data_IF_843632815133
#
_entry.id   IF_843632815133
#
_cell.length_a   1.000
_cell.length_b   1.000
_cell.length_c   1.000
_cell.angle_alpha   90.00
_cell.angle_beta   90.00
_cell.angle_gamma   90.00
#
_symmetry.space_group_name_H-M   'P 1'
#
loop_
_entity.id
_entity.type
_entity.pdbx_description
1 polymer ?
#
# COMPACT_ATOMS: atom_id res chain seq x y z
N UNK A 1 2.67 -4.74 -8.30
CA UNK A 1 2.98 -3.21 -8.58
C UNK A 1 1.76 -2.86 -9.38
N UNK A 2 1.35 -3.10 -11.08
CA UNK A 2 0.77 -2.53 -12.10
C UNK A 2 -0.37 -2.68 -11.74
N UNK A 3 -1.15 -2.81 -10.72
CA UNK A 3 -2.57 -2.33 -10.23
C UNK A 3 -2.37 -1.18 -9.01
N UNK A 4 -1.24 -1.06 -8.35
CA UNK A 4 -0.94 0.19 -7.73
C UNK A 4 -0.81 1.15 -8.56
N UNK A 5 0.31 1.31 -9.66
CA UNK A 5 0.18 2.27 -10.53
C UNK A 5 -1.18 2.87 -11.49
N UNK A 6 -1.89 1.34 -12.13
CA UNK A 6 -3.07 1.67 -12.26
C UNK A 6 -4.22 2.64 -11.64
N UNK A 7 -4.47 2.34 -10.32
CA UNK A 7 -4.93 3.06 -9.44
C UNK A 7 -4.33 4.08 -9.13
N UNK A 8 -3.09 4.52 -9.08
CA UNK A 8 -2.39 5.72 -9.01
C UNK A 8 -2.39 7.06 -10.10
N UNK A 9 -2.08 6.29 -11.15
CA UNK A 9 -1.84 7.30 -12.44
C UNK A 9 -3.17 7.35 -13.61
N UNK A 10 -3.93 6.62 -13.22
CA UNK A 10 -4.89 6.50 -14.57
C UNK A 10 -6.03 6.91 -13.51
N UNK A 11 -6.70 5.71 -12.67
CA UNK A 11 -8.07 5.53 -11.89
C UNK A 11 -8.57 6.99 -11.08
N UNK A 12 -7.50 7.46 -10.12
CA UNK A 12 -7.36 8.67 -8.92
C UNK A 12 -7.61 9.81 -9.88
N UNK A 13 -6.53 9.77 -11.01
CA UNK A 13 -7.07 11.28 -11.69
C UNK A 13 -8.34 11.54 -12.28
N UNK A 14 -9.28 10.50 -12.71
CA UNK A 14 -9.92 10.49 -13.20
C UNK A 14 -11.62 10.90 -12.31
N UNK A 15 -11.05 9.96 -10.90
CA UNK A 15 -11.74 10.23 -9.81
C UNK A 15 -12.29 11.35 -9.05
N UNK A 16 -10.90 12.42 -9.10
CA UNK A 16 -10.67 13.62 -9.03
C UNK A 16 -11.19 14.34 -9.81
N UNK A 17 -10.96 14.70 -11.07
CA UNK A 17 -11.70 15.33 -11.96
C UNK A 17 -13.09 15.46 -12.32
N UNK A 18 -13.62 14.04 -11.86
CA UNK A 18 -14.75 13.76 -11.68
C UNK A 18 -15.69 14.30 -10.02
N UNK A 19 -15.11 14.23 -8.98
CA UNK A 19 -15.36 14.98 -8.21
C UNK A 19 -15.43 16.51 -8.05
N UNK A 20 -14.17 17.27 -9.05
CA UNK A 20 -14.26 18.35 -9.31
C UNK A 20 -15.43 18.99 -10.02
N UNK A 21 -16.17 18.59 -11.00
CA UNK A 21 -17.04 18.87 -12.35
C UNK A 21 -17.89 18.57 -11.58
N UNK A 22 -18.16 17.98 -10.58
CA UNK A 22 -19.57 17.34 -9.85
C UNK A 22 -19.70 18.42 -8.20
N UNK A 23 -18.48 19.36 -8.21
CA UNK A 23 -18.62 20.00 -7.07
C UNK A 23 -18.56 19.42 -5.92
N UNK A 24 -18.27 17.93 -5.66
CA UNK A 24 -18.34 17.24 -4.58
C UNK A 24 -17.16 17.42 -3.60
N UNK A 25 -16.29 18.69 -3.71
CA UNK A 25 -15.08 18.57 -2.96
C UNK A 25 -13.24 18.59 -3.54
N UNK A 26 -12.74 18.69 -2.45
CA UNK A 26 -11.08 18.38 -2.52
C UNK A 26 -10.80 17.19 -2.95
N UNK A 27 -9.13 17.39 -4.17
CA UNK A 27 -8.71 16.10 -4.20
C UNK A 27 -8.70 14.99 -3.17
N UNK A 28 -9.25 13.86 -3.57
CA UNK A 28 -8.87 12.21 -2.74
C UNK A 28 -7.22 12.24 -3.02
N UNK A 29 -7.03 11.54 -2.11
CA UNK A 29 -5.63 11.01 -1.86
C UNK A 29 -5.46 9.85 -1.72
N UNK A 30 -4.64 9.08 -2.41
CA UNK A 30 -4.64 7.76 -1.79
C UNK A 30 -3.22 6.90 -1.48
N UNK A 31 -3.39 6.44 -0.58
CA UNK A 31 -2.23 5.57 -0.17
C UNK A 31 -2.51 4.02 -0.13
N UNK A 32 -1.20 3.60 -0.55
CA UNK A 32 -0.92 2.12 -0.93
C UNK A 32 0.23 1.23 0.09
N UNK A 33 -0.28 0.49 0.03
CA UNK A 33 0.96 -0.65 1.09
C UNK A 33 0.92 -2.02 0.85
N UNK A 34 2.17 -2.22 0.14
CA UNK A 34 2.21 -3.36 -0.38
C UNK A 34 3.56 -4.22 0.20
N UNK A 35 2.69 -5.79 0.89
CA UNK A 35 4.16 -6.52 1.97
C UNK A 35 4.02 -8.45 1.50
N UNK A 36 4.57 -8.82 1.10
CA UNK A 36 4.89 -10.17 0.99
C UNK A 36 5.35 -10.80 1.83
N UNK A 37 4.50 -11.87 2.39
CA UNK A 37 4.96 -13.27 3.44
C UNK A 37 4.05 -14.04 3.25
N UNK A 38 4.15 -14.43 4.65
CA UNK A 38 3.49 -15.85 4.75
C UNK A 38 2.23 -15.66 5.26
N UNK A 39 1.20 -16.24 5.09
CA UNK A 39 -0.37 -15.94 5.84
C UNK A 39 -0.95 -16.80 5.64
N UNK A 40 -2.12 -17.15 6.76
CA UNK A 40 -3.02 -17.84 6.69
C UNK A 40 -4.59 -17.32 5.88
N UNK A 41 -4.86 -18.10 4.96
CA UNK A 41 -6.32 -17.82 4.77
C UNK A 41 -7.13 -18.52 4.85
N UNK A 42 -8.83 -18.50 5.30
CA UNK A 42 -9.78 -19.47 5.71
C UNK A 42 -10.72 -18.58 6.34
N UNK A 43 -11.59 -19.29 6.87
CA UNK A 43 -13.04 -18.90 6.85
C UNK A 43 -12.87 -19.00 8.89
N UNK A 44 -12.77 -17.43 9.62
CA UNK A 44 -12.84 -17.05 10.82
C UNK A 44 -14.17 -16.78 11.28
N UNK A 45 -14.57 -17.15 12.27
CA UNK A 45 -15.42 -16.80 13.00
C UNK A 45 -16.33 -17.93 13.75
N UNK A 46 -17.09 -17.58 14.42
CA UNK A 46 -18.38 -18.62 14.81
C UNK A 46 -19.51 -19.36 13.98
N UNK A 47 -20.14 -20.69 14.64
CA UNK A 47 -21.03 -21.05 13.23
C UNK A 47 -22.08 -19.98 13.07
N UNK A 48 -22.64 -19.25 13.31
CA UNK A 48 -23.83 -17.85 13.01
C UNK A 48 -22.97 -17.01 12.43
N UNK A 49 -21.25 -16.97 12.29
CA UNK A 49 -20.94 -15.96 11.30
C UNK A 49 -19.59 -16.05 11.04
N UNK A 50 -19.49 -16.76 9.74
CA UNK A 50 -18.37 -17.25 9.33
C UNK A 50 -17.77 -16.70 8.09
N UNK A 51 -16.55 -15.22 7.80
CA UNK A 51 -15.74 -14.73 7.08
C UNK A 51 -14.75 -15.33 6.41
N UNK A 52 -14.63 -15.14 5.50
CA UNK A 52 -13.31 -15.45 4.62
C UNK A 52 -12.49 -14.43 4.91
N UNK A 53 -10.80 -14.66 5.42
CA UNK A 53 -10.50 -13.50 6.00
C UNK A 53 -8.70 -13.77 6.11
N UNK A 54 -7.90 -13.08 5.68
CA UNK A 54 -6.69 -12.91 5.62
C UNK A 54 -5.64 -13.07 7.00
N UNK A 55 -4.96 -13.47 7.50
CA UNK A 55 -4.37 -13.70 8.86
C UNK A 55 -2.95 -13.95 8.60
N UNK A 56 -1.84 -12.75 9.13
CA UNK A 56 -0.73 -13.18 9.16
C UNK A 56 0.15 -11.36 9.09
N UNK A 57 1.49 -11.59 9.72
CA UNK A 57 2.14 -10.29 9.56
C UNK A 57 2.37 -9.65 8.39
N UNK A 58 2.17 -10.30 7.33
CA UNK A 58 2.74 -9.48 6.09
C UNK A 58 1.07 -8.64 5.58
N UNK A 59 -0.02 -8.70 6.52
CA UNK A 59 -0.99 -8.20 5.79
C UNK A 59 -0.86 -7.01 7.00
N UNK A 60 -1.08 -6.78 7.87
CA UNK A 60 -0.52 -6.69 9.32
C UNK A 60 0.66 -4.96 9.19
N UNK A 61 1.44 -5.64 7.97
CA UNK A 61 2.78 -4.60 7.82
C UNK A 61 2.22 -3.47 6.23
N UNK A 62 1.51 -4.35 5.48
CA UNK A 62 0.67 -4.05 4.46
C UNK A 62 -0.01 -2.88 4.76
N UNK A 63 -1.18 -2.71 6.06
CA UNK A 63 -1.70 -1.91 6.30
C UNK A 63 -1.29 -0.39 6.96
N UNK A 64 0.03 -1.13 7.50
CA UNK A 64 0.51 0.13 8.24
C UNK A 64 1.09 0.73 7.44
N UNK A 65 2.31 0.44 6.71
CA UNK A 65 2.69 0.75 5.55
C UNK A 65 2.13 1.70 4.57
N UNK A 66 0.52 1.57 4.50
CA UNK A 66 -0.25 2.35 3.82
C UNK A 66 -0.20 3.48 4.61
N UNK A 67 -1.04 3.31 5.98
CA UNK A 67 -1.20 4.16 6.74
C UNK A 67 -0.50 5.51 7.08
N UNK A 68 1.59 4.91 6.64
CA UNK A 68 2.62 5.88 6.97
C UNK A 68 2.91 6.51 5.23
N UNK A 69 2.08 6.24 4.69
CA UNK A 69 1.77 7.39 3.18
C UNK A 69 0.91 8.81 4.06
N UNK A 70 0.54 8.74 4.83
CA UNK A 70 -0.14 9.73 5.00
C UNK A 70 1.06 11.16 5.42
N UNK A 71 0.95 12.20 5.33
CA UNK A 71 1.87 13.63 6.05
C UNK A 71 3.30 13.31 4.53
N UNK A 72 3.58 12.38 4.06
CA UNK A 72 4.40 11.92 3.14
C UNK A 72 3.98 12.48 1.78
N UNK A 73 5.12 12.56 0.81
CA UNK A 73 4.63 12.59 -0.55
C UNK A 73 4.23 11.28 -1.18
N UNK A 74 5.20 10.57 -0.74
CA UNK A 74 4.88 9.13 -1.35
C UNK A 74 3.38 8.63 -1.25
N UNK A 75 2.69 8.16 -2.17
CA UNK A 75 1.20 7.48 -2.36
C UNK A 75 1.09 5.99 -2.25
N UNK A 76 2.83 5.28 -2.62
CA UNK A 76 2.57 4.18 -2.49
C UNK A 76 4.06 3.51 -1.95
N UNK A 77 4.12 2.52 -0.97
CA UNK A 77 5.31 2.07 0.36
C UNK A 77 5.06 0.42 -0.44
N UNK A 78 6.08 0.24 -0.33
CA UNK A 78 6.52 -1.34 -0.59
C UNK A 78 7.54 -1.90 0.24
N UNK A 79 7.72 -3.04 0.98
CA UNK A 79 8.03 -3.49 1.71
C UNK A 79 9.36 -4.20 1.09
N UNK A 80 10.66 -4.30 1.38
CA UNK A 80 11.88 -5.24 0.96
C UNK A 80 11.33 -6.58 0.13
N UNK A 81 10.27 -7.22 1.43
CA UNK A 81 10.11 -8.44 0.62
C UNK A 81 9.06 -8.32 -0.77
N UNK A 82 8.17 -7.72 -1.04
CA UNK A 82 7.51 -7.30 -2.03
C UNK A 82 8.71 -7.02 -3.51
N UNK A 83 9.52 -5.80 -2.68
CA UNK A 83 10.82 -5.58 -3.63
C UNK A 83 11.73 -6.93 -4.65
N UNK A 84 11.76 -7.55 -3.24
CA UNK A 84 12.71 -8.58 -3.91
C UNK A 84 12.04 -9.53 -4.88
N UNK A 85 10.73 -9.57 -4.86
CA UNK A 85 9.86 -10.46 -5.23
C UNK A 85 9.85 -9.75 -6.77
N UNK A 86 10.04 -8.46 -7.22
CA UNK A 86 9.26 -7.89 -8.21
C UNK A 86 10.09 -8.27 -9.36
N UNK A 87 11.56 -8.62 -8.58
CA UNK A 87 12.97 -9.34 -10.24
C UNK A 87 12.92 -7.75 -10.67
N UNK A 88 12.77 -7.74 -12.39
CA UNK A 88 13.42 -6.72 -13.33
C UNK A 88 12.26 -5.03 -12.73
N UNK A 89 10.90 -5.47 -12.44
CA UNK A 89 10.20 -4.29 -12.30
C UNK A 89 10.65 -3.69 -11.14
N UNK A 90 11.45 -4.35 -10.29
CA UNK A 90 12.11 -3.14 -9.13
C UNK A 90 12.89 -1.89 -8.96
N UNK A 91 13.50 -2.11 -10.33
CA UNK A 91 14.47 -0.67 -10.56
C UNK A 91 13.40 0.68 -10.84
N UNK A 92 12.19 0.70 -11.17
CA UNK A 92 11.12 2.02 -11.03
C UNK A 92 11.32 2.86 -9.31
N UNK A 93 11.47 2.16 -8.50
CA UNK A 93 11.49 2.02 -6.80
C UNK A 93 12.48 2.25 -6.18
N UNK A 94 12.53 3.58 -5.59
CA UNK A 94 14.01 4.15 -4.88
C UNK A 94 14.03 3.37 -3.32
N UNK A 95 14.64 3.06 -2.16
CA UNK A 95 14.93 3.08 -1.33
C UNK A 95 14.50 4.62 -0.66
N UNK A 96 13.25 4.30 0.31
CA UNK A 96 13.15 5.41 1.46
C UNK A 96 13.38 5.16 2.58
N UNK A 97 13.59 4.07 2.94
CA UNK A 97 14.54 3.27 3.90
C UNK A 97 13.91 2.54 5.22
N UNK A 98 14.81 2.30 6.45
CA UNK A 98 14.10 1.25 7.40
C UNK A 98 13.14 1.80 8.48
N UNK A 99 11.78 2.14 8.17
CA UNK A 99 10.66 2.42 8.86
C UNK A 99 10.51 1.07 9.84
N UNK A 100 10.30 2.12 11.20
CA UNK A 100 9.29 1.51 12.32
C UNK A 100 8.19 1.29 12.97
N UNK A 101 7.81 0.01 12.05
CA UNK A 101 6.67 -0.43 12.11
C UNK A 101 6.16 -0.66 13.28
N UNK A 102 4.85 0.01 13.66
CA UNK A 102 4.26 0.42 15.15
C UNK A 102 3.93 -1.66 15.38
N UNK A 103 4.23 -2.33 15.89
CA UNK A 103 4.10 -3.64 16.60
C UNK A 103 4.66 -4.99 15.83
N UNK A 104 5.63 -4.48 14.50
CA UNK A 104 6.64 -5.06 14.05
C UNK A 104 7.75 -5.76 14.71
N UNK A 105 8.32 -6.84 15.20
CA UNK A 105 9.32 -7.00 15.86
C UNK A 105 10.44 -5.98 15.34
N UNK A 106 10.84 -5.78 13.80
CA UNK A 106 11.88 -5.53 13.31
C UNK A 106 11.44 -4.48 12.36
N UNK A 107 12.48 -3.60 11.87
CA UNK A 107 12.51 -2.45 11.47
C UNK A 107 11.83 -2.94 9.48
N UNK A 108 11.42 -2.40 9.19
CA UNK A 108 11.01 -3.10 7.71
C UNK A 108 11.39 -2.06 6.39
N UNK A 109 12.80 -2.55 5.50
CA UNK A 109 12.91 -1.88 4.79
C UNK A 109 11.96 -1.27 3.62
N UNK A 110 11.48 -0.38 3.22
CA UNK A 110 10.62 0.42 2.38
C UNK A 110 11.28 1.18 1.33
N UNK A 111 10.31 1.16 -0.03
CA UNK A 111 10.74 1.11 -1.21
C UNK A 111 9.37 1.93 -1.65
N UNK A 112 10.01 3.29 -2.89
CA UNK A 112 8.55 4.04 -3.23
C UNK A 112 8.87 3.96 -4.81
N UNK A 113 8.15 4.46 -5.04
CA UNK A 113 8.73 5.30 -6.17
C UNK A 113 9.05 6.68 -6.14
N UNK A 114 9.73 7.20 -7.06
CA UNK A 114 10.21 8.68 -7.03
C UNK A 114 9.28 9.39 -6.57
N UNK A 115 9.39 10.26 -5.57
CA UNK A 115 8.08 11.14 -4.69
C UNK A 115 7.23 11.58 -6.87
N UNK A 116 6.24 11.70 -6.29
CA UNK A 116 5.68 13.06 -7.57
C UNK A 116 5.92 14.33 -7.13
N UNK A 117 6.54 14.97 -7.65
CA UNK A 117 6.85 16.44 -7.58
C UNK A 117 5.55 16.96 -6.96
N UNK A 118 6.10 18.37 -6.42
CA UNK A 118 5.09 19.13 -5.52
C UNK A 118 4.08 19.16 -7.12
#
# INVERSE_FOLDING_TARGET
>A
MAAAREMLDVRLPRVNEWARSTGLGDELRVGIGVCSGELMAGNVGSEQRMEYTVVGDAANIAARLQAMTKGTPHQLYVAESTWRALGDDAHELELVGDLVVRGARQRVRVWAPAAAGP
#
